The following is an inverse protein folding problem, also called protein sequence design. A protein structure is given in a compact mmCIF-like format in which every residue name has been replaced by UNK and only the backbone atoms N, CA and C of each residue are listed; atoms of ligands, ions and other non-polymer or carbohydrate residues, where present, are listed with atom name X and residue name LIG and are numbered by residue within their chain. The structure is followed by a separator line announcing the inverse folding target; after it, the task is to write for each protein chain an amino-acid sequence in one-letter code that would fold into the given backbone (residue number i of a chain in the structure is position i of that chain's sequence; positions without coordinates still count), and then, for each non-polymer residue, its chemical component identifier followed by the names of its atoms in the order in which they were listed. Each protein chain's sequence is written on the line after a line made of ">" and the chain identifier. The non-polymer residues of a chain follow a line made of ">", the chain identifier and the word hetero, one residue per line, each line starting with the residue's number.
data_IF_901138164518
#
_entry.id   IF_901138164518
#
_cell.length_a   1.000
_cell.length_b   1.000
_cell.length_c   1.000
_cell.angle_alpha   90.00
_cell.angle_beta   90.00
_cell.angle_gamma   90.00
#
_symmetry.space_group_name_H-M   'P 1'
#
loop_
_entity.id
_entity.type
_entity.pdbx_description
1 polymer ?
#
# COMPACT_ATOMS: atom_id res chain seq x y z
N UNK A 1 -22.20 5.78 25.94
CA UNK A 1 -22.08 5.24 24.56
C UNK A 1 -20.76 5.20 23.72
N UNK A 2 -19.75 6.43 23.69
CA UNK A 2 -18.31 5.97 23.23
C UNK A 2 -17.37 5.01 23.74
N UNK A 3 -17.84 4.96 25.65
CA UNK A 3 -16.75 3.74 25.67
C UNK A 3 -17.20 2.17 25.39
N UNK A 4 -18.79 2.01 24.94
CA UNK A 4 -18.90 0.69 24.03
C UNK A 4 -18.38 0.43 22.89
N UNK A 5 -18.51 1.51 21.78
CA UNK A 5 -17.78 2.20 20.59
C UNK A 5 -16.39 1.77 20.68
N UNK A 6 -15.59 2.42 21.33
CA UNK A 6 -14.27 2.02 21.71
C UNK A 6 -14.03 0.82 21.40
N UNK A 7 -14.81 0.23 22.69
CA UNK A 7 -14.97 -1.55 23.02
C UNK A 7 -14.91 -2.61 21.73
N UNK A 8 -15.96 -2.23 21.14
CA UNK A 8 -16.20 -2.62 19.78
C UNK A 8 -15.13 -2.79 18.65
N UNK A 9 -14.39 -1.78 18.38
CA UNK A 9 -13.65 -1.00 17.63
C UNK A 9 -11.98 -1.67 18.47
N UNK A 10 -11.75 -2.21 19.68
CA UNK A 10 -10.77 -2.56 20.16
C UNK A 10 -9.82 -1.35 20.50
N UNK A 11 -10.33 -0.14 20.42
CA UNK A 11 -9.50 0.91 20.60
C UNK A 11 -9.31 1.20 22.07
N UNK A 12 -9.84 0.27 23.37
CA UNK A 12 -9.35 0.50 24.82
C UNK A 12 -8.46 -0.77 24.59
N UNK A 13 -7.68 -1.37 23.72
CA UNK A 13 -6.39 -2.40 23.75
C UNK A 13 -5.53 -1.74 23.28
N UNK A 14 -4.20 -2.16 24.20
CA UNK A 14 -2.89 -1.32 23.39
C UNK A 14 -2.29 -1.74 22.05
N UNK A 15 -1.91 -0.24 21.60
CA UNK A 15 -1.45 -0.02 20.32
C UNK A 15 -0.87 -1.73 19.70
N UNK A 16 -0.12 -2.29 20.36
CA UNK A 16 0.50 -3.28 20.04
C UNK A 16 0.10 -4.53 19.81
N UNK A 17 -1.45 -4.87 20.53
CA UNK A 17 -2.57 -6.02 20.11
C UNK A 17 -3.36 -5.94 19.21
N UNK A 18 -3.70 -4.04 18.75
CA UNK A 18 -4.14 -4.38 17.75
C UNK A 18 -3.57 -4.27 16.75
N UNK A 19 -2.03 -3.86 16.13
CA UNK A 19 -1.20 -4.25 15.54
C UNK A 19 -0.96 -5.23 15.08
N UNK A 20 -0.72 -6.52 16.41
CA UNK A 20 -0.76 -7.66 16.07
C UNK A 20 -1.88 -8.36 15.05
N UNK A 21 -3.24 -7.80 16.12
CA UNK A 21 -4.04 -9.04 15.49
C UNK A 21 -4.42 -8.55 13.93
N UNK A 22 -4.14 -6.88 13.51
CA UNK A 22 -4.35 -6.63 12.10
C UNK A 22 -3.25 -7.75 11.30
N UNK A 23 -1.92 -7.27 11.60
CA UNK A 23 -1.24 -8.07 10.87
C UNK A 23 -1.14 -9.49 10.86
N UNK A 24 -2.09 -10.60 11.66
CA UNK A 24 -2.25 -11.89 11.57
C UNK A 24 -2.77 -11.81 10.58
N UNK A 25 -4.44 -10.97 10.75
CA UNK A 25 -5.23 -11.02 9.21
C UNK A 25 -4.76 -10.71 8.10
N UNK A 26 -4.11 -9.69 8.31
CA UNK A 26 -3.24 -9.25 6.71
C UNK A 26 -2.25 -10.32 5.83
N UNK A 27 -1.58 -11.34 6.80
CA UNK A 27 -1.13 -12.24 6.63
C UNK A 27 -1.64 -13.80 5.81
N UNK A 28 -3.06 -13.48 6.34
CA UNK A 28 -4.22 -14.25 5.85
C UNK A 28 -5.13 -13.65 4.71
N UNK A 29 -4.68 -12.71 3.63
CA UNK A 29 -5.01 -11.66 2.82
C UNK A 29 -6.72 -10.99 3.47
N UNK A 30 -6.72 -10.70 4.69
CA UNK A 30 -7.74 -10.25 5.07
C UNK A 30 -6.87 -8.71 5.52
N UNK A 31 -7.06 -7.50 5.10
CA UNK A 31 -6.44 -6.18 5.36
C UNK A 31 -7.93 -5.13 6.27
N UNK A 32 -8.81 -5.81 6.24
CA UNK A 32 -10.36 -5.40 7.28
C UNK A 32 -10.95 -4.24 5.85
N UNK A 33 -11.75 -3.60 6.49
CA UNK A 33 -12.79 -2.90 5.79
C UNK A 33 -12.03 -1.35 5.63
N UNK A 34 -12.34 -0.87 4.55
CA UNK A 34 -11.94 0.95 4.15
C UNK A 34 -13.13 1.37 5.15
N UNK A 35 -12.40 2.47 6.00
CA UNK A 35 -13.32 3.32 7.16
C UNK A 35 -13.94 3.99 6.17
N UNK A 36 -13.68 4.41 5.04
CA UNK A 36 -13.83 5.05 3.91
C UNK A 36 -15.18 4.84 3.16
N UNK A 37 -15.03 3.71 2.68
CA UNK A 37 -16.08 3.03 1.72
C UNK A 37 -16.45 1.69 2.00
N UNK A 38 -16.54 1.45 3.50
CA UNK A 38 -16.87 -0.20 4.37
C UNK A 38 -16.89 -1.05 3.00
N UNK A 39 -16.26 -1.10 2.35
CA UNK A 39 -15.13 -2.19 1.51
C UNK A 39 -13.92 -3.26 1.65
N UNK A 40 -14.02 -4.41 1.08
CA UNK A 40 -12.54 -4.63 1.50
C UNK A 40 -11.00 -4.02 1.24
N UNK A 41 -10.43 -3.95 2.08
CA UNK A 41 -9.31 -2.75 1.53
C UNK A 41 -8.58 -3.59 0.47
N UNK A 42 -8.58 -4.73 0.28
CA UNK A 42 -7.62 -5.26 -0.71
C UNK A 42 -8.19 -5.39 -1.83
N UNK A 43 -9.08 -5.08 -2.13
CA UNK A 43 -9.59 -5.20 -3.61
C UNK A 43 -9.56 -3.71 -3.99
N UNK A 44 -9.59 -2.84 -3.14
CA UNK A 44 -9.08 -1.74 -3.60
C UNK A 44 -7.51 -1.35 -3.64
N UNK A 45 -6.33 -2.34 -3.15
CA UNK A 45 -5.38 -2.13 -3.27
C UNK A 45 -5.37 -2.04 -4.83
N UNK A 46 -5.67 -3.76 -4.85
CA UNK A 46 -5.92 -4.69 -6.47
C UNK A 46 -5.79 -3.77 -7.63
N UNK A 47 -7.52 -3.32 -7.26
CA UNK A 47 -7.89 -2.00 -7.96
C UNK A 47 -6.84 -1.01 -9.38
N UNK A 48 -6.11 -1.03 -8.03
CA UNK A 48 -5.00 0.76 -8.21
C UNK A 48 -4.09 0.14 -8.85
N UNK A 49 -3.16 -1.17 -7.94
CA UNK A 49 -2.33 -1.58 -8.66
C UNK A 49 -1.79 -1.77 -10.05
N UNK A 50 -2.68 -2.23 -10.96
CA UNK A 50 -2.61 -1.83 -12.63
C UNK A 50 -1.76 -0.84 -13.32
N UNK A 51 -2.57 0.24 -12.85
CA UNK A 51 -2.70 1.91 -12.92
C UNK A 51 -1.15 2.42 -12.67
N UNK A 52 -0.60 2.06 -10.93
CA UNK A 52 0.54 2.21 -10.67
C UNK A 52 1.56 1.77 -11.27
N UNK A 53 1.56 0.25 -11.54
CA UNK A 53 2.60 -0.57 -12.64
C UNK A 53 2.83 -0.14 -13.63
N UNK A 54 1.66 0.28 -14.51
CA UNK A 54 1.86 1.37 -15.76
C UNK A 54 2.50 2.29 -15.30
N UNK A 55 2.41 2.75 -14.60
CA UNK A 55 2.96 4.72 -14.30
C UNK A 55 4.73 4.01 -14.24
N UNK A 56 5.15 3.11 -13.25
CA UNK A 56 6.11 2.81 -12.84
C UNK A 56 7.36 2.02 -14.28
N UNK A 57 6.53 1.14 -15.20
CA UNK A 57 6.94 0.40 -16.18
C UNK A 57 7.45 2.07 -17.10
N UNK A 58 6.34 2.58 -17.50
CA UNK A 58 6.84 3.71 -18.36
C UNK A 58 7.73 4.73 -17.94
N UNK A 59 7.85 4.95 -16.29
CA UNK A 59 9.11 5.44 -16.13
C UNK A 59 10.43 5.50 -16.09
N UNK A 60 10.75 4.00 -15.73
CA UNK A 60 11.54 3.35 -15.95
C UNK A 60 12.19 3.21 -17.46
N UNK A 61 10.87 2.88 -18.46
CA UNK A 61 11.65 3.11 -19.58
C UNK A 61 11.96 4.14 -20.35
N UNK A 62 11.62 5.48 -19.61
CA UNK A 62 12.23 7.11 -19.94
C UNK A 62 13.37 7.18 -19.17
N UNK A 63 13.62 6.50 -17.96
CA UNK A 63 14.63 6.46 -17.44
C UNK A 63 16.09 5.90 -17.46
N UNK A 64 16.02 4.48 -17.85
CA UNK A 64 16.68 3.75 -18.87
C UNK A 64 17.02 4.17 -19.94
N UNK A 65 16.05 4.64 -21.27
CA UNK A 65 16.30 4.88 -22.64
C UNK A 65 16.95 6.24 -22.79
N UNK A 66 16.44 7.01 -21.57
CA UNK A 66 17.79 8.50 -21.68
C UNK A 66 18.71 8.42 -20.71
N UNK A 67 18.74 7.61 -19.68
CA UNK A 67 20.07 7.58 -18.30
C UNK A 67 21.19 6.82 -18.67
N UNK A 68 21.13 5.27 -19.34
CA UNK A 68 21.91 4.79 -19.93
C UNK A 68 22.76 5.81 -21.13
N UNK A 69 22.28 6.11 -22.54
CA UNK A 69 23.09 6.79 -23.43
C UNK A 69 23.80 8.23 -22.67
N UNK A 70 22.88 8.99 -22.19
CA UNK A 70 23.50 9.89 -21.44
C UNK A 70 24.63 9.69 -20.63
N UNK A 71 24.74 9.04 -19.59
CA UNK A 71 25.39 8.65 -18.82
C UNK A 71 27.04 8.14 -19.44
N UNK A 72 26.56 7.29 -20.48
CA UNK A 72 27.53 6.43 -21.62
C UNK A 72 27.99 8.10 -22.49
N UNK A 73 27.80 8.78 -22.86
CA UNK A 73 27.59 10.31 -23.84
C UNK A 73 29.16 10.95 -22.18
N UNK A 74 28.46 11.09 -21.21
CA UNK A 74 29.20 11.96 -20.13
C UNK A 74 30.87 11.20 -19.55
N UNK A 75 30.29 9.68 -19.75
CA UNK A 75 31.53 8.87 -19.38
C UNK A 75 32.69 9.16 -20.37
N UNK A 76 32.11 8.94 -21.56
CA UNK A 76 33.41 8.88 -22.99
C UNK A 76 34.16 10.10 -23.50
N UNK A 77 33.20 11.51 -23.22
CA UNK A 77 33.48 12.69 -23.37
C UNK A 77 34.02 13.47 -22.29
#
# INVERSE_FOLDING_TARGET
>A
DLARAAAALGLDQPVWVQYGRFLSRALGGDLGDSFIHGSPAIGLILARLPATLELAVVAMLIAVGLGVPLGLWAGLH
#
